data_IF_163182564287
#
_entry.id   IF_163182564287
#
_cell.length_a   1.000
_cell.length_b   1.000
_cell.length_c   1.000
_cell.angle_alpha   90.00
_cell.angle_beta   90.00
_cell.angle_gamma   90.00
#
_symmetry.space_group_name_H-M   'P 1'
#
loop_
_entity.id
_entity.type
_entity.pdbx_description
1 polymer ?
#
# COMPACT_ATOMS: atom_id res chain seq x y z
N UNK A 1 -20.92 6.68 4.92
CA UNK A 1 -20.25 5.70 4.09
C UNK A 1 -18.96 5.79 4.24
N UNK A 2 -17.59 5.59 4.95
CA UNK A 2 -16.34 5.60 4.72
C UNK A 2 -15.98 4.58 5.32
N UNK A 3 -14.44 5.09 4.84
CA UNK A 3 -13.51 4.18 5.34
C UNK A 3 -12.74 5.07 6.97
N UNK A 4 -12.86 4.01 7.74
CA UNK A 4 -12.39 4.26 9.20
C UNK A 4 -10.72 4.43 8.65
N UNK A 5 -10.06 5.59 9.31
CA UNK A 5 -8.55 5.66 9.23
C UNK A 5 -7.85 5.76 10.54
N UNK A 6 -7.22 4.47 11.25
CA UNK A 6 -6.84 4.38 12.81
C UNK A 6 -4.93 5.07 12.90
N UNK A 7 -4.54 5.85 13.55
CA UNK A 7 -3.44 6.41 13.85
C UNK A 7 -2.86 5.69 14.79
N UNK A 8 -1.88 5.25 14.58
CA UNK A 8 -1.38 4.56 16.03
C UNK A 8 0.21 4.83 16.28
N UNK A 9 0.82 5.07 16.82
CA UNK A 9 2.50 5.12 17.58
C UNK A 9 3.68 4.57 16.68
N UNK A 10 2.56 2.77 15.94
CA UNK A 10 3.84 2.38 15.41
C UNK A 10 3.21 0.81 16.02
N UNK A 11 3.79 -0.31 15.30
CA UNK A 11 3.75 -1.47 14.60
C UNK A 11 4.79 -2.47 15.71
N UNK A 12 4.51 -3.32 16.18
CA UNK A 12 5.06 -4.46 16.73
C UNK A 12 5.77 -4.82 15.13
N UNK A 13 7.12 -4.10 14.89
CA UNK A 13 8.48 -4.89 13.90
C UNK A 13 8.44 -3.84 12.83
N UNK A 14 9.53 -4.31 12.55
CA UNK A 14 10.22 -2.89 11.92
C UNK A 14 9.50 -2.43 10.33
N UNK A 15 9.68 -1.80 9.93
CA UNK A 15 9.58 -1.19 8.50
C UNK A 15 8.06 -1.50 8.36
N UNK A 16 7.15 -1.85 8.86
CA UNK A 16 5.54 -1.81 8.84
C UNK A 16 5.18 0.14 8.78
N UNK A 17 4.93 0.31 7.30
CA UNK A 17 3.84 1.42 7.68
C UNK A 17 2.37 1.65 8.04
N UNK A 18 1.80 0.96 7.36
CA UNK A 18 0.12 0.65 7.26
C UNK A 18 -0.54 -0.75 7.39
N UNK A 19 -1.86 -0.91 7.42
CA UNK A 19 -2.07 -2.23 7.29
C UNK A 19 -3.36 -2.14 7.23
N UNK A 20 -4.18 -2.36 6.03
CA UNK A 20 -5.59 -2.45 5.95
C UNK A 20 -6.13 -4.01 6.34
N UNK A 21 -7.85 -3.45 6.51
CA UNK A 21 -8.35 -4.60 7.04
C UNK A 21 -9.08 -5.64 6.44
N UNK A 22 -8.37 -5.68 5.15
CA UNK A 22 -8.62 -6.65 3.85
C UNK A 22 -8.32 -6.11 2.66
N UNK A 23 -8.39 -7.19 2.08
CA UNK A 23 -8.39 -7.08 0.34
C UNK A 23 -9.13 -8.34 -0.82
N UNK A 24 -10.64 -7.35 -0.91
CA UNK A 24 -10.84 -6.08 -0.37
C UNK A 24 -11.40 -6.10 1.30
N UNK A 25 -10.97 -4.96 1.78
CA UNK A 25 -11.87 -4.63 3.36
C UNK A 25 -13.37 -4.73 3.14
N UNK A 26 -14.04 -5.07 4.28
CA UNK A 26 -15.74 -5.24 4.58
C UNK A 26 -15.85 -4.28 4.73
N UNK A 27 -17.06 -3.82 3.66
CA UNK A 27 -18.27 -2.61 3.94
C UNK A 27 -18.72 -2.38 5.12
N UNK A 28 -18.90 -1.22 5.67
CA UNK A 28 -19.82 -0.90 7.17
C UNK A 28 -19.83 -1.64 8.15
N UNK A 29 -18.34 -2.50 8.10
CA UNK A 29 -18.19 -3.20 9.60
C UNK A 29 -17.27 -2.21 10.41
N UNK A 30 -17.60 -2.21 11.90
CA UNK A 30 -17.24 -1.16 12.97
C UNK A 30 -16.96 -2.24 14.19
N UNK A 31 -15.71 -1.51 14.51
CA UNK A 31 -15.36 -2.19 15.79
C UNK A 31 -14.62 -4.16 15.97
N UNK A 32 -14.38 -4.17 14.64
CA UNK A 32 -13.49 -5.11 14.37
C UNK A 32 -11.99 -5.13 13.82
N UNK A 33 -11.29 -5.81 13.83
CA UNK A 33 -9.60 -5.61 12.80
C UNK A 33 -10.03 -5.41 11.27
N UNK A 34 -10.92 -5.45 11.14
CA UNK A 34 -11.33 -4.93 9.87
C UNK A 34 -12.29 -3.94 9.52
N UNK A 35 -12.13 -2.96 10.31
CA UNK A 35 -13.46 -2.02 10.12
C UNK A 35 -12.62 -0.68 9.74
N UNK A 36 -11.41 -0.92 8.93
CA UNK A 36 -10.98 -0.18 7.80
C UNK A 36 -9.20 -0.17 8.11
N UNK A 37 -8.66 0.76 7.54
CA UNK A 37 -7.10 1.44 7.71
C UNK A 37 -6.20 1.57 9.30
N UNK A 38 -5.25 0.91 9.08
CA UNK A 38 -4.39 1.44 10.58
C UNK A 38 -3.34 1.91 9.56
N UNK A 39 -2.51 3.19 10.29
CA UNK A 39 -1.27 3.69 9.96
C UNK A 39 -0.15 4.41 10.63
N UNK A 40 0.78 3.55 10.78
CA UNK A 40 1.58 3.87 11.72
C UNK A 40 2.38 5.75 11.62
N UNK A 41 2.66 6.03 12.68
CA UNK A 41 3.11 7.58 13.05
C UNK A 41 4.63 7.37 13.29
N UNK A 42 4.99 6.14 13.77
CA UNK A 42 6.49 5.99 13.73
C UNK A 42 7.23 6.86 12.94
N UNK A 43 7.24 6.69 11.24
CA UNK A 43 7.67 7.47 10.29
C UNK A 43 7.19 8.83 9.96
N UNK A 44 6.50 9.44 10.75
CA UNK A 44 5.43 10.78 10.45
C UNK A 44 6.65 11.75 10.75
N UNK A 45 7.75 11.10 11.82
CA UNK A 45 8.67 12.40 12.40
C UNK A 45 10.25 11.68 11.42
N UNK A 46 10.26 12.01 10.56
CA UNK A 46 11.75 12.11 9.83
C UNK A 46 12.83 12.72 10.66
N UNK A 47 12.73 13.54 11.60
CA UNK A 47 13.29 14.16 12.97
C UNK A 47 12.74 14.92 13.89
N UNK A 48 13.13 15.05 15.13
CA UNK A 48 12.72 16.21 16.42
C UNK A 48 11.88 16.88 15.63
N UNK A 49 10.57 17.19 15.18
CA UNK A 49 9.26 18.56 14.98
C UNK A 49 9.26 18.37 13.13
N UNK A 50 10.16 17.57 12.61
CA UNK A 50 9.83 17.36 11.22
C UNK A 50 8.73 16.64 10.81
N UNK A 51 7.57 16.77 10.12
CA UNK A 51 6.57 15.37 9.76
C UNK A 51 6.86 15.40 8.02
N UNK A 52 6.96 13.86 8.26
CA UNK A 52 6.98 13.37 6.93
C UNK A 52 5.60 13.25 6.01
N UNK A 53 5.51 14.37 6.00
CA UNK A 53 3.77 14.41 5.33
C UNK A 53 3.57 13.66 4.22
N UNK A 54 3.95 13.38 3.15
CA UNK A 54 4.43 13.22 1.97
C UNK A 54 4.56 11.22 2.27
N UNK A 55 5.42 10.68 3.31
CA UNK A 55 4.87 9.35 3.75
C UNK A 55 4.20 8.75 3.91
N UNK A 56 3.74 9.54 4.76
CA UNK A 56 2.35 8.83 5.83
C UNK A 56 1.03 9.41 4.98
N UNK A 57 0.86 9.89 3.77
CA UNK A 57 -0.28 10.48 3.07
C UNK A 57 -0.01 9.34 2.17
N UNK A 58 1.09 9.03 1.16
CA UNK A 58 1.23 8.01 0.01
C UNK A 58 1.26 6.62 1.00
N UNK A 59 1.53 5.85 2.49
CA UNK A 59 0.88 4.82 2.90
C UNK A 59 -0.63 5.04 3.58
N UNK A 60 -1.48 6.04 3.35
CA UNK A 60 -2.71 6.26 3.94
C UNK A 60 -3.56 5.55 2.43
N UNK A 61 -2.71 6.09 1.41
CA UNK A 61 -3.81 6.16 -0.21
C UNK A 61 -3.45 4.79 -0.52
N UNK A 62 -2.14 3.87 -0.31
CA UNK A 62 -1.39 2.78 -0.40
C UNK A 62 -2.54 1.67 0.52
N UNK A 63 -2.91 2.09 1.63
CA UNK A 63 -3.42 1.05 2.42
C UNK A 63 -5.03 1.57 1.98
N UNK A 64 -5.57 1.97 1.72
CA UNK A 64 -7.01 2.62 1.41
C UNK A 64 -6.89 1.81 -0.40
N UNK A 65 -5.87 1.60 -1.02
CA UNK A 65 -5.77 0.52 -1.90
C UNK A 65 -6.14 -0.47 -1.79
N UNK A 66 -5.46 -1.40 -1.10
CA UNK A 66 -5.75 -2.83 -0.55
C UNK A 66 -7.25 -2.78 0.36
N UNK A 67 -7.69 -1.69 0.94
CA UNK A 67 -9.30 -1.73 1.36
C UNK A 67 -10.17 -1.59 0.32
N UNK A 68 -9.58 -1.00 -0.70
CA UNK A 68 -11.05 -0.94 -2.06
C UNK A 68 -10.46 -2.02 -2.65
N UNK A 69 -9.50 -3.61 -3.01
CA UNK A 69 -9.30 -4.28 -3.48
C UNK A 69 -7.68 -4.53 -4.63
N UNK A 70 -7.10 -3.72 -4.47
CA UNK A 70 -5.86 -4.02 -4.80
C UNK A 70 -4.76 -4.64 -3.86
N UNK A 71 -4.16 -5.68 -4.35
CA UNK A 71 -2.94 -6.68 -4.32
C UNK A 71 -1.63 -5.33 -4.27
N UNK A 72 -0.74 -5.73 -4.12
CA UNK A 72 0.66 -5.17 -4.72
C UNK A 72 0.99 -5.48 -6.05
N UNK A 73 1.49 -4.64 -6.62
CA UNK A 73 1.76 -5.09 -8.22
C UNK A 73 2.91 -6.24 -8.12
N UNK A 74 3.71 -5.65 -7.22
CA UNK A 74 4.67 -6.90 -6.90
C UNK A 74 4.98 -7.12 -5.48
N UNK A 75 4.75 -8.29 -5.26
CA UNK A 75 5.58 -8.51 -3.58
C UNK A 75 6.94 -8.76 -3.18
N UNK A 76 7.52 -7.81 -2.55
CA UNK A 76 8.42 -7.74 -1.41
C UNK A 76 9.40 -9.15 -2.15
N UNK A 77 9.30 -10.27 -2.31
CA UNK A 77 9.72 -11.45 -3.31
C UNK A 77 10.25 -11.14 -4.39
N UNK A 78 9.10 -10.88 -4.56
CA UNK A 78 9.45 -10.56 -6.40
C UNK A 78 8.33 -11.79 -7.40
N UNK A 79 8.08 -13.07 -6.39
CA UNK A 79 7.89 -13.42 -6.90
C UNK A 79 6.32 -14.13 -6.77
N UNK A 80 5.14 -13.00 -6.26
CA UNK A 80 3.83 -12.43 -6.56
C UNK A 80 3.61 -11.42 -7.19
N UNK A 81 2.54 -11.48 -7.97
CA UNK A 81 2.24 -10.41 -8.88
C UNK A 81 0.33 -10.10 -8.56
N UNK A 82 -0.16 -8.89 -8.33
CA UNK A 82 -1.39 -8.64 -8.63
C UNK A 82 -2.25 -9.44 -10.09
N UNK A 83 -3.41 -9.74 -10.19
CA UNK A 83 -4.29 -10.20 -11.25
C UNK A 83 -4.20 -9.23 -12.69
N UNK A 84 -3.90 -8.10 -12.15
CA UNK A 84 -4.44 -6.79 -13.13
C UNK A 84 -3.85 -6.98 -14.40
N UNK A 85 -3.60 -6.80 -15.63
CA UNK A 85 -3.20 -7.42 -16.58
C UNK A 85 -2.14 -6.17 -17.28
N UNK A 86 -2.69 -4.91 -16.64
CA UNK A 86 -2.02 -3.73 -17.18
C UNK A 86 -0.91 -2.97 -15.71
N UNK A 87 -0.89 -3.93 -15.10
CA UNK A 87 -0.08 -3.54 -13.86
C UNK A 87 1.30 -3.82 -14.52
N UNK A 88 2.50 -2.78 -13.92
CA UNK A 88 3.76 -3.43 -13.92
C UNK A 88 4.10 -4.38 -13.37
N UNK A 89 5.27 -5.86 -13.48
CA UNK A 89 5.36 -6.25 -12.71
C UNK A 89 7.35 -6.54 -12.88
N UNK A 90 7.75 -6.62 -11.56
CA UNK A 90 8.96 -6.81 -11.36
C UNK A 90 9.40 -7.89 -10.14
N UNK A 91 10.44 -8.59 -11.04
CA UNK A 91 10.85 -9.91 -10.33
C UNK A 91 12.48 -9.85 -10.24
N UNK A 92 12.94 -8.90 -10.55
CA UNK A 92 14.04 -8.10 -10.57
C UNK A 92 15.12 -8.30 -9.34
N UNK A 93 15.86 -9.51 -8.46
CA UNK A 93 16.32 -9.50 -7.16
C UNK A 93 17.69 -9.41 -7.91
N UNK A 94 18.90 -8.93 -8.45
CA UNK A 94 20.05 -8.96 -8.74
C UNK A 94 21.50 -8.94 -7.44
N UNK A 95 21.01 -8.37 -6.62
CA UNK A 95 22.00 -8.69 -5.60
C UNK A 95 21.80 -10.08 -5.07
N UNK A 96 20.50 -10.95 -4.76
CA UNK A 96 20.50 -12.05 -4.58
C UNK A 96 20.03 -11.53 -2.85
N UNK A 97 19.51 -10.99 -1.91
CA UNK A 97 18.91 -10.71 -0.90
C UNK A 97 17.68 -11.02 -0.36
N UNK A 98 17.02 -11.58 -1.76
CA UNK A 98 15.37 -12.02 -1.86
C UNK A 98 14.77 -11.26 -1.62
N UNK A 99 14.62 -9.59 -2.00
CA UNK A 99 14.28 -8.61 -1.84
C UNK A 99 14.00 -7.90 -3.26
N UNK A 100 13.15 -7.49 -3.96
CA UNK A 100 13.33 -6.31 -5.03
C UNK A 100 13.23 -4.97 -4.61
N UNK A 101 14.38 -4.88 -4.49
CA UNK A 101 13.96 -3.13 -4.34
C UNK A 101 13.91 -2.31 -4.80
N UNK A 102 13.61 -1.08 -5.02
CA UNK A 102 13.18 0.11 -5.78
C UNK A 102 13.99 0.26 -6.77
N UNK A 103 15.49 0.42 -6.60
CA UNK A 103 16.67 0.38 -7.36
C UNK A 103 16.89 -0.92 -8.74
N UNK A 104 15.99 -2.34 -8.19
CA UNK A 104 16.35 -3.42 -9.15
C UNK A 104 14.88 -3.19 -9.91
N UNK A 105 14.03 -2.24 -8.90
CA UNK A 105 12.63 -2.64 -9.76
C UNK A 105 12.58 -1.27 -10.71
N UNK A 106 13.34 0.10 -10.66
CA UNK A 106 13.29 1.25 -11.56
C UNK A 106 13.02 0.78 -12.83
N UNK A 107 11.51 1.93 -12.91
CA UNK A 107 11.00 1.64 -14.66
C UNK A 107 10.29 0.36 -14.60
N UNK A 108 10.00 -0.43 -13.77
CA UNK A 108 9.13 -1.96 -13.56
C UNK A 108 8.19 -1.08 -12.16
N UNK A 109 7.16 -0.36 -12.02
CA UNK A 109 6.04 -0.10 -11.55
C UNK A 109 6.58 0.65 -10.30
N UNK A 110 7.97 0.93 -9.87
CA UNK A 110 7.66 1.50 -8.40
C UNK A 110 7.06 2.55 -8.55
N UNK A 111 7.41 3.36 -9.29
CA UNK A 111 6.21 4.49 -9.09
C UNK A 111 4.45 4.00 -9.47
N UNK A 112 4.00 3.10 -9.33
CA UNK A 112 2.64 2.42 -9.10
C UNK A 112 2.31 2.39 -7.66
N UNK A 113 1.37 3.17 -7.01
CA UNK A 113 1.07 3.21 -5.83
C UNK A 113 0.93 2.23 -4.90
N UNK A 114 0.47 1.14 -5.41
CA UNK A 114 0.60 -0.23 -5.25
C UNK A 114 2.10 -0.91 -5.15
N UNK A 115 2.91 -0.78 -5.32
CA UNK A 115 4.78 -1.42 -5.29
C UNK A 115 4.54 -1.54 -4.04
N UNK A 116 5.15 -2.76 -3.33
CA UNK A 116 5.08 -3.27 -1.96
C UNK A 116 6.16 -1.92 -1.25
N UNK A 117 6.68 -1.12 -1.96
CA UNK A 117 7.49 -0.21 -0.95
C UNK A 117 6.98 1.32 -0.89
N UNK A 118 6.80 2.10 -0.28
CA UNK A 118 7.36 3.64 -0.82
C UNK A 118 8.04 4.62 -1.75
N UNK A 119 7.43 5.25 -2.43
CA UNK A 119 8.06 5.71 -3.36
C UNK A 119 8.08 6.89 -3.60
N UNK A 120 6.85 7.66 -2.75
CA UNK A 120 6.45 8.83 -3.46
C UNK A 120 5.95 9.28 -4.53
N UNK A 121 5.00 8.37 -5.00
CA UNK A 121 4.43 8.32 -6.34
C UNK A 121 3.33 7.16 -6.29
N UNK A 122 2.28 8.22 -6.51
CA UNK A 122 1.43 7.75 -6.54
C UNK A 122 0.27 7.14 -7.70
N UNK A 123 0.73 6.59 -8.61
CA UNK A 123 0.37 6.36 -10.32
C UNK A 123 -0.70 5.14 -9.73
N UNK A 124 -1.82 4.82 -10.92
CA UNK A 124 -2.69 4.22 -10.40
C UNK A 124 -2.79 3.51 -12.48
N UNK A 125 -3.01 2.55 -12.74
CA UNK A 125 -3.14 1.79 -13.68
C UNK A 125 -4.63 2.05 -14.32
N UNK A 126 -5.46 2.43 -15.61
CA UNK A 126 -7.15 1.81 -15.65
C UNK A 126 -7.57 0.83 -15.10
N UNK A 127 -6.76 -0.43 -15.01
CA UNK A 127 -7.11 -1.93 -14.54
C UNK A 127 -7.60 -1.81 -12.82
N UNK A 128 -6.69 -1.00 -12.06
CA UNK A 128 -6.77 -0.47 -10.96
C UNK A 128 -7.50 0.12 -10.31
N UNK A 129 -8.03 1.00 -11.23
CA UNK A 129 -9.13 1.93 -11.37
C UNK A 129 -10.62 1.36 -11.68
N UNK A 130 -10.24 0.70 -13.02
CA UNK A 130 -11.12 0.02 -12.73
C UNK A 130 -11.75 -0.93 -11.54
N UNK A 131 -11.12 -1.40 -10.53
CA UNK A 131 -11.09 -2.52 -9.25
C UNK A 131 -11.86 -1.60 -7.95
N UNK A 132 -10.97 -0.35 -7.74
CA UNK A 132 -11.47 0.40 -7.19
C UNK A 132 -12.82 0.96 -7.36
N UNK A 133 -13.01 1.27 -8.23
CA UNK A 133 -14.73 1.94 -9.34
C UNK A 133 -15.72 0.73 -8.80
N UNK A 134 -15.45 -0.85 -8.85
CA UNK A 134 -16.09 -1.92 -8.40
C UNK A 134 -16.33 -1.97 -6.74
N UNK A 135 -15.89 -1.28 -5.78
CA UNK A 135 -15.22 -1.89 -4.69
C UNK A 135 -16.96 -1.41 -3.99
N UNK A 136 -17.44 -1.96 -3.63
CA UNK A 136 -19.17 -1.96 -2.77
C UNK A 136 -18.99 -0.36 -1.68
N UNK A 137 -17.81 0.01 -1.08
CA UNK A 137 -17.45 0.52 -0.61
C UNK A 137 -17.23 2.37 -1.00
N UNK A 138 -17.32 2.24 -2.83
CA UNK A 138 -17.70 3.09 -2.90
C UNK A 138 -18.78 3.99 -3.37
N UNK A 139 -19.78 3.09 -3.07
CA UNK A 139 -21.34 3.05 -3.48
C UNK A 139 -22.07 2.87 -1.60
#
# INVERSE_FOLDING_TARGET
KGVNFFFVQGFNGWGLLGKAGGIPGPPLVHGTHSSGVVVSMSDFYDQPNHIAIPVTAETMAHELGHQLGLFHTSEQTGAYHDPIPDTPECSSDWNGDGVVSFDECEGKGTDNLMFWSISLSAKLTPGQKFVIHRNASMY
#
